data_IF_285012391898
#
_entry.id   IF_285012391898
#
_cell.length_a   1.000
_cell.length_b   1.000
_cell.length_c   1.000
_cell.angle_alpha   90.00
_cell.angle_beta   90.00
_cell.angle_gamma   90.00
#
_symmetry.space_group_name_H-M   'P 1'
#
loop_
_entity.id
_entity.type
_entity.pdbx_description
1 polymer ?
#
# COMPACT_ATOMS: atom_id res chain seq x y z
N UNK A 1 -2.30 -12.29 -6.14
CA UNK A 1 -1.46 -12.89 -6.85
C UNK A 1 -0.08 -11.78 -7.25
N UNK A 2 0.87 -12.78 -6.71
CA UNK A 2 2.33 -11.82 -7.20
C UNK A 2 2.41 -11.21 -8.49
N UNK A 3 2.15 -10.01 -8.57
CA UNK A 3 3.01 -9.53 -9.35
C UNK A 3 4.30 -9.28 -9.65
N UNK A 4 5.18 -9.99 -11.37
CA UNK A 4 6.30 -10.45 -10.98
C UNK A 4 6.72 -8.63 -11.25
N UNK A 5 6.33 -7.65 -10.69
CA UNK A 5 6.86 -6.31 -10.83
C UNK A 5 7.68 -5.72 -9.32
N UNK A 6 9.41 -5.95 -9.58
CA UNK A 6 10.12 -5.82 -8.47
C UNK A 6 9.65 -4.15 -7.76
N UNK A 7 9.37 -3.38 -8.75
CA UNK A 7 8.70 -2.57 -8.28
C UNK A 7 7.87 -1.86 -6.96
N UNK A 8 6.57 -2.96 -7.96
CA UNK A 8 5.66 -3.09 -6.65
C UNK A 8 5.86 -3.68 -5.53
N UNK A 9 6.33 -4.80 -5.61
CA UNK A 9 6.88 -5.21 -4.44
C UNK A 9 8.00 -4.66 -2.95
N UNK A 10 8.95 -3.42 -3.80
CA UNK A 10 9.27 -2.66 -3.24
C UNK A 10 8.70 -1.80 -2.60
N UNK A 11 8.03 -1.21 -3.35
CA UNK A 11 7.28 0.04 -2.80
C UNK A 11 5.80 -0.80 -1.73
N UNK A 12 5.20 -2.07 -1.93
CA UNK A 12 4.72 -3.07 -0.78
C UNK A 12 5.16 -2.48 0.25
N UNK A 13 6.47 -3.60 0.54
CA UNK A 13 7.42 -3.64 1.53
C UNK A 13 7.83 -2.29 2.70
N UNK A 14 7.85 -1.15 1.27
CA UNK A 14 8.59 0.23 2.47
C UNK A 14 7.36 0.61 3.05
N UNK A 15 6.38 0.72 2.38
CA UNK A 15 4.70 1.39 2.74
C UNK A 15 3.99 0.41 3.83
N UNK A 16 4.30 -0.92 3.93
CA UNK A 16 4.05 -1.83 4.98
C UNK A 16 4.85 -1.62 6.27
N UNK A 17 6.18 -1.72 6.24
CA UNK A 17 7.18 -0.96 6.96
C UNK A 17 7.06 -0.15 7.91
N UNK A 18 6.20 1.32 7.35
CA UNK A 18 5.89 2.29 8.00
C UNK A 18 3.97 2.52 8.74
N UNK A 19 3.43 0.84 8.85
CA UNK A 19 2.99 1.00 9.75
C UNK A 19 1.14 0.72 9.17
N UNK A 20 0.19 0.22 9.90
CA UNK A 20 -1.12 0.13 9.40
C UNK A 20 -1.30 2.00 8.92
N UNK A 21 -1.37 2.63 9.96
CA UNK A 21 -1.64 3.92 9.86
C UNK A 21 -1.29 4.64 8.19
N UNK A 22 -0.24 4.39 7.94
CA UNK A 22 0.57 5.08 6.96
C UNK A 22 0.14 3.91 5.86
N UNK A 23 -0.06 3.14 5.77
CA UNK A 23 -1.03 1.88 4.49
C UNK A 23 -2.26 2.87 4.04
N UNK A 24 -2.77 3.03 5.36
CA UNK A 24 -4.46 3.52 5.31
C UNK A 24 -4.12 4.68 4.29
N UNK A 25 -3.72 5.87 4.88
CA UNK A 25 -3.27 7.25 3.97
C UNK A 25 -3.16 7.01 2.51
N UNK A 26 -1.81 6.32 2.44
CA UNK A 26 -1.42 6.03 1.10
C UNK A 26 -2.47 5.11 0.42
N UNK A 27 -3.27 4.56 0.66
CA UNK A 27 -4.76 4.00 0.19
C UNK A 27 -5.96 4.61 -0.38
N UNK A 28 -5.89 5.35 0.37
CA UNK A 28 -6.53 7.29 0.37
C UNK A 28 -5.99 7.90 -0.55
N UNK A 29 -5.08 8.02 -0.58
CA UNK A 29 -4.17 9.09 -1.57
C UNK A 29 -4.13 8.59 -3.10
N UNK A 30 -4.39 7.01 -2.68
CA UNK A 30 -4.16 6.29 -4.15
C UNK A 30 -5.49 6.36 -4.92
N UNK A 31 -6.46 6.85 -3.91
CA UNK A 31 -8.21 6.43 -4.70
C UNK A 31 -8.43 7.48 -4.47
N UNK A 32 -7.82 9.02 -4.23
CA UNK A 32 -8.19 9.94 -4.51
C UNK A 32 -6.93 11.07 -5.71
N UNK A 33 -6.70 10.41 -6.10
CA UNK A 33 -5.75 10.44 -7.47
C UNK A 33 -4.70 11.57 -6.70
N UNK A 34 -4.54 10.84 -6.14
CA UNK A 34 -3.20 12.29 -5.01
C UNK A 34 -1.92 11.86 -5.18
N UNK A 35 -0.86 12.67 -6.04
CA UNK A 35 0.74 12.69 -6.40
C UNK A 35 1.13 12.03 -4.59
N UNK A 36 1.59 11.15 -4.92
CA UNK A 36 2.43 10.62 -3.47
C UNK A 36 4.25 9.97 -4.11
N UNK A 37 5.40 10.57 -3.92
CA UNK A 37 5.88 10.50 -4.12
C UNK A 37 7.29 9.03 -4.26
N UNK A 38 6.19 8.23 -3.51
CA UNK A 38 7.15 6.78 -2.85
C UNK A 38 6.41 5.63 -4.39
N UNK A 39 5.06 6.31 -4.93
CA UNK A 39 4.72 6.00 -6.04
C UNK A 39 4.72 6.48 -7.36
N UNK A 40 5.20 7.66 -7.36
CA UNK A 40 5.36 8.74 -8.42
C UNK A 40 5.71 8.17 -9.66
N UNK A 41 6.80 7.71 -9.42
CA UNK A 41 7.87 6.77 -10.36
C UNK A 41 6.61 5.30 -10.93
N UNK A 42 5.67 5.06 -10.65
CA UNK A 42 4.59 3.75 -10.56
C UNK A 42 3.91 4.29 -11.98
N UNK A 43 3.53 3.65 -13.11
CA UNK A 43 2.52 3.76 -13.74
C UNK A 43 1.13 3.45 -13.36
N UNK A 44 -0.06 3.88 -13.76
CA UNK A 44 -1.31 3.97 -13.91
C UNK A 44 -1.70 2.74 -13.31
N UNK A 45 -1.24 1.98 -14.12
CA UNK A 45 -1.80 0.56 -13.85
C UNK A 45 -0.80 -0.08 -12.80
N UNK A 46 0.12 -0.33 -12.74
CA UNK A 46 1.01 -0.58 -11.65
C UNK A 46 0.65 0.31 -9.89
N UNK A 47 0.26 1.42 -10.20
CA UNK A 47 -0.95 2.28 -8.85
C UNK A 47 -2.17 1.63 -8.83
N UNK A 48 -2.53 0.68 -9.45
CA UNK A 48 -4.14 -0.13 -9.29
C UNK A 48 -3.86 -1.39 -9.07
N UNK A 49 -2.38 -2.00 -9.16
CA UNK A 49 -2.30 -2.98 -8.58
C UNK A 49 -1.91 -2.98 -7.40
N UNK A 50 -1.03 -2.54 -7.36
CA UNK A 50 -0.37 -1.88 -5.58
C UNK A 50 -1.68 -1.62 -4.61
N UNK A 51 -2.20 -0.25 -5.20
CA UNK A 51 -3.79 -0.40 -4.33
C UNK A 51 -4.33 -1.92 -4.42
N UNK A 52 -4.72 -2.67 -5.09
CA UNK A 52 -5.15 -3.54 -4.74
C UNK A 52 -4.74 -4.44 -4.05
N UNK A 53 -3.08 -4.60 -3.58
CA UNK A 53 -2.64 -5.53 -2.81
C UNK A 53 -2.67 -4.69 -1.69
N UNK A 54 -2.45 -3.29 -1.62
CA UNK A 54 -2.45 -2.82 -0.14
C UNK A 54 -4.03 -3.36 0.45
N UNK A 55 -4.89 -3.16 0.12
CA UNK A 55 -6.52 -3.41 0.38
C UNK A 55 -6.26 -4.91 1.02
N UNK A 56 -5.69 -5.79 -0.03
CA UNK A 56 -6.17 -7.08 0.32
C UNK A 56 -4.99 -7.41 1.67
N UNK A 57 -3.95 -6.97 1.71
CA UNK A 57 -3.19 -7.25 2.80
C UNK A 57 -3.81 -6.43 3.99
N UNK A 58 -4.40 -5.48 3.92
CA UNK A 58 -5.48 -4.60 5.14
C UNK A 58 -6.33 -5.41 5.47
N UNK A 59 -7.19 -6.07 4.62
CA UNK A 59 -8.65 -6.77 4.76
C UNK A 59 -7.59 -8.30 5.94
N UNK A 60 -6.42 -8.83 5.56
CA UNK A 60 -5.91 -10.21 6.91
C UNK A 60 -6.08 -8.97 7.98
N UNK A 61 -5.48 -7.98 7.94
CA UNK A 61 -4.85 -7.35 8.82
C UNK A 61 -5.93 -6.59 9.64
N UNK A 62 -7.23 -6.23 9.56
CA UNK A 62 -8.54 -5.83 9.61
C UNK A 62 -9.01 -6.43 11.45
N UNK A 63 -8.61 -7.67 11.29
CA UNK A 63 -9.29 -8.07 12.16
C UNK A 63 -8.02 -8.15 13.69
N UNK A 64 -6.81 -7.93 12.92
CA UNK A 64 -5.25 -7.87 13.72
C UNK A 64 -4.58 -6.58 13.94
N UNK A 65 -5.14 -5.21 12.91
CA UNK A 65 -4.57 -3.65 13.60
C UNK A 65 -5.02 -3.46 15.14
N UNK A 66 -5.35 -3.70 16.35
CA UNK A 66 -5.33 -3.40 17.77
C UNK A 66 -4.05 -3.42 17.71
N UNK A 67 -4.06 -2.08 17.83
CA UNK A 67 -3.03 -1.05 18.73
C UNK A 67 -1.77 -2.04 19.82
N UNK A 68 -0.97 -1.62 19.05
CA UNK A 68 0.31 -1.99 19.96
C UNK A 68 1.44 -0.95 19.77
N UNK A 69 0.45 0.40 19.96
CA UNK A 69 1.29 2.01 20.54
C UNK A 69 2.28 1.20 21.70
N UNK A 70 3.30 1.34 22.11
CA UNK A 70 3.67 1.24 23.68
C UNK A 70 3.81 2.61 24.30
#
# INVERSE_FOLDING_TARGET
MLTNDEQIDSCLENICNQGCQVVNQIIYQIEHEQIIDIIEHLTIKQKIVLLQELKDIMIVYSGSCTYHER
#
